data_IF_102583284472
#
_entry.id   IF_102583284472
#
_cell.length_a   1.000
_cell.length_b   1.000
_cell.length_c   1.000
_cell.angle_alpha   90.00
_cell.angle_beta   90.00
_cell.angle_gamma   90.00
#
_symmetry.space_group_name_H-M   'P 1'
#
loop_
_entity.id
_entity.type
_entity.pdbx_description
1 polymer ?
#
# COMPACT_ATOMS: atom_id res chain seq x y z
N UNK A 1 8.82 -0.43 -15.04
CA UNK A 1 7.70 -0.70 -14.57
C UNK A 1 7.30 0.96 -14.29
N UNK A 2 5.67 1.45 -14.50
CA UNK A 2 5.26 2.55 -14.47
C UNK A 2 4.85 3.42 -12.80
N UNK A 3 4.65 2.10 -12.45
CA UNK A 3 4.76 2.07 -10.74
C UNK A 3 3.24 2.87 -10.47
N UNK A 4 2.54 2.09 -11.32
CA UNK A 4 0.87 2.48 -11.10
C UNK A 4 0.07 1.29 -10.72
N UNK A 5 -1.18 1.14 -10.32
CA UNK A 5 -1.77 -0.26 -9.67
C UNK A 5 -3.06 0.00 -9.14
N UNK A 6 -3.76 -0.97 -8.79
CA UNK A 6 -5.01 -1.20 -8.13
C UNK A 6 -4.82 -2.01 -7.03
N UNK A 7 -5.78 -1.75 -6.06
CA UNK A 7 -5.55 -2.46 -4.92
C UNK A 7 -6.49 -3.93 -5.13
N UNK A 8 -5.88 -4.92 -5.61
CA UNK A 8 -6.45 -6.48 -5.21
C UNK A 8 -7.04 -7.20 -4.11
N UNK A 9 -6.18 -6.50 -3.38
CA UNK A 9 -6.98 -7.15 -1.48
C UNK A 9 -6.17 -6.19 -0.83
N UNK A 10 -6.80 -5.97 0.69
CA UNK A 10 -6.45 -4.99 1.60
C UNK A 10 -6.56 -5.59 3.48
N UNK A 11 -6.01 -5.58 4.02
CA UNK A 11 -6.52 -6.20 5.36
C UNK A 11 -5.81 -4.84 6.24
N UNK A 12 -6.67 -4.68 7.47
CA UNK A 12 -5.92 -4.36 8.58
C UNK A 12 -5.62 -5.06 9.80
N UNK A 13 -4.55 -4.68 10.19
CA UNK A 13 -3.83 -5.56 11.29
C UNK A 13 -4.18 -4.72 12.26
N UNK A 14 -5.33 -4.68 13.36
CA UNK A 14 -5.40 -3.79 14.50
C UNK A 14 -4.89 -4.35 15.90
N UNK A 15 -3.96 -5.83 15.74
CA UNK A 15 -3.94 -6.27 16.81
C UNK A 15 -2.97 -7.93 16.21
N UNK A 16 -1.91 -8.20 17.55
CA UNK A 16 -0.71 -9.36 16.80
C UNK A 16 0.13 -8.84 15.58
N UNK A 17 0.91 -7.80 15.78
CA UNK A 17 2.06 -7.28 14.85
C UNK A 17 2.51 -8.29 14.47
N UNK A 18 2.70 -8.73 13.15
CA UNK A 18 3.07 -10.22 12.79
C UNK A 18 4.66 -10.14 12.73
N UNK A 19 5.48 -8.81 12.83
CA UNK A 19 6.57 -8.60 12.98
C UNK A 19 7.07 -7.36 13.83
N UNK A 20 8.19 -7.84 15.00
CA UNK A 20 8.40 -7.04 15.87
C UNK A 20 8.78 -5.34 15.56
N UNK A 21 8.88 -5.23 14.11
CA UNK A 21 8.88 -3.84 13.73
C UNK A 21 7.43 -3.27 13.79
N UNK A 22 7.01 -3.78 13.67
CA UNK A 22 5.41 -3.18 12.95
C UNK A 22 3.94 -2.99 14.54
N UNK A 23 4.94 -3.55 15.23
CA UNK A 23 4.49 -3.62 16.67
C UNK A 23 3.97 -2.13 17.06
N UNK A 24 5.08 -1.27 17.16
CA UNK A 24 4.89 0.71 17.19
C UNK A 24 4.05 1.24 15.86
N UNK A 25 3.70 0.46 15.05
CA UNK A 25 3.09 1.38 13.95
C UNK A 25 1.35 0.44 14.00
N UNK A 26 1.26 -0.07 14.74
CA UNK A 26 0.03 -0.99 15.00
C UNK A 26 -1.21 0.31 15.51
N UNK A 27 -2.70 0.00 15.00
CA UNK A 27 -2.52 -0.31 13.77
C UNK A 27 -2.23 -0.10 12.37
N UNK A 28 -1.79 -0.90 11.47
CA UNK A 28 -1.57 -0.84 10.09
C UNK A 28 -2.15 -1.51 9.12
N UNK A 29 -2.06 -0.55 7.94
CA UNK A 29 -2.77 -1.45 6.40
C UNK A 29 -1.66 -2.25 5.34
N UNK A 30 -1.98 -3.20 5.19
CA UNK A 30 -1.56 -3.89 4.27
C UNK A 30 -2.09 -4.22 3.02
N UNK A 31 -1.87 -4.14 1.76
CA UNK A 31 -2.45 -4.62 0.31
C UNK A 31 -1.54 -5.10 -0.32
N UNK A 32 -2.54 -6.03 -1.22
CA UNK A 32 -1.72 -6.51 -2.36
C UNK A 32 -2.43 -5.60 -3.53
N UNK A 33 -1.14 -5.04 -4.35
CA UNK A 33 -1.60 -3.96 -5.54
C UNK A 33 -1.24 -5.29 -6.54
N UNK A 34 -2.66 -4.79 -7.76
CA UNK A 34 -2.00 -5.20 -9.05
C UNK A 34 -1.42 -4.19 -10.14
N UNK A 35 -0.33 -4.72 -10.84
CA UNK A 35 0.05 -3.64 -11.44
C UNK A 35 -0.01 -3.85 -12.67
N UNK A 36 0.08 -2.25 -12.83
CA UNK A 36 -0.94 -2.00 -14.75
C UNK A 36 0.03 -2.65 -15.63
N UNK A 37 1.23 -3.04 -15.42
CA UNK A 37 2.02 -3.56 -16.19
C UNK A 37 2.08 -4.78 -16.70
N UNK A 38 1.27 -5.58 -15.69
CA UNK A 38 0.52 -7.42 -16.65
C UNK A 38 -0.39 -7.53 -15.44
N UNK A 39 -0.99 -8.41 -16.21
CA UNK A 39 -2.33 -9.07 -15.10
C UNK A 39 -1.89 -10.28 -14.07
N UNK A 40 -2.16 -10.07 -13.05
CA UNK A 40 -2.37 -10.97 -12.07
C UNK A 40 -0.36 -10.80 -11.56
N UNK A 41 0.13 -9.61 -12.17
CA UNK A 41 1.37 -9.14 -11.26
C UNK A 41 0.80 -8.33 -10.17
N UNK A 42 1.43 -9.05 -8.91
CA UNK A 42 1.14 -8.36 -7.48
C UNK A 42 2.58 -7.98 -6.80
N UNK A 43 2.23 -6.95 -6.23
CA UNK A 43 3.02 -6.40 -4.77
C UNK A 43 2.21 -6.45 -3.64
N UNK A 44 3.04 -6.77 -2.77
CA UNK A 44 2.88 -6.94 -1.24
C UNK A 44 3.23 -5.16 -0.94
N UNK A 45 2.23 -4.35 0.08
CA UNK A 45 2.75 -3.00 0.43
C UNK A 45 2.00 -3.05 1.53
N UNK A 46 2.37 -1.37 2.20
CA UNK A 46 1.51 -0.63 2.76
C UNK A 46 0.80 0.74 2.37
N UNK A 47 0.14 1.47 2.78
CA UNK A 47 -0.47 2.26 2.59
C UNK A 47 -0.18 3.46 3.38
N UNK A 48 0.98 4.43 3.51
CA UNK A 48 1.25 5.22 4.43
C UNK A 48 0.37 6.37 4.54
N UNK A 49 -0.04 6.84 5.33
CA UNK A 49 -1.22 7.68 6.15
C UNK A 49 -2.66 7.64 5.21
N UNK A 50 -2.84 6.59 4.56
CA UNK A 50 -4.40 6.18 4.31
C UNK A 50 -4.93 5.51 5.94
N UNK A 51 -6.14 5.74 5.58
CA UNK A 51 -7.26 4.78 6.65
C UNK A 51 -8.15 3.58 5.93
N UNK A 52 -8.38 3.18 6.73
CA UNK A 52 -9.10 1.77 6.21
C UNK A 52 -10.41 1.61 5.31
N UNK A 53 -10.60 3.22 5.64
CA UNK A 53 -12.15 3.70 4.98
C UNK A 53 -12.03 4.22 3.90
N UNK A 54 -10.65 4.49 3.09
CA UNK A 54 -10.19 5.09 2.60
C UNK A 54 -9.98 4.27 0.93
N UNK A 55 -9.19 2.77 1.73
CA UNK A 55 -9.23 1.96 1.05
C UNK A 55 -10.29 1.23 0.34
N UNK A 56 -10.63 0.89 -1.45
CA UNK A 56 -11.58 -0.02 -1.71
C UNK A 56 -10.85 -1.36 -2.98
N UNK A 57 -11.17 -2.02 -2.97
CA UNK A 57 -10.27 -3.20 -3.96
C UNK A 57 -11.03 -2.50 -5.26
N UNK A 58 -9.76 -2.19 -6.25
CA UNK A 58 -10.22 -1.54 -7.38
C UNK A 58 -9.94 0.17 -7.46
N UNK A 59 -9.62 0.68 -6.21
CA UNK A 59 -8.78 1.87 -6.44
C UNK A 59 -7.42 1.86 -6.98
N UNK A 60 -7.41 3.33 -7.76
CA UNK A 60 -5.60 3.38 -8.40
C UNK A 60 -4.91 3.70 -7.54
N UNK A 61 -3.48 2.92 -7.28
CA UNK A 61 -2.87 3.89 -6.67
C UNK A 61 -1.63 4.11 -7.24
N UNK A 62 -0.71 4.50 -6.89
CA UNK A 62 0.60 5.29 -7.51
C UNK A 62 2.06 4.97 -5.89
N UNK A 63 2.91 4.58 -6.95
CA UNK A 63 4.52 3.76 -6.26
C UNK A 63 5.10 5.36 -5.34
N UNK A 64 4.90 5.18 -4.10
CA UNK A 64 6.02 5.98 -3.61
C UNK A 64 7.26 5.77 -2.87
N UNK A 65 7.99 6.43 -2.75
CA UNK A 65 9.58 5.84 -1.93
C UNK A 65 9.74 6.79 -0.69
N UNK A 66 9.49 5.87 0.25
CA UNK A 66 9.78 6.11 1.83
C UNK A 66 11.22 6.04 1.96
N UNK A 67 11.80 6.78 3.12
CA UNK A 67 13.00 6.79 3.25
C UNK A 67 13.03 5.79 4.09
N UNK A 68 12.97 4.62 4.39
CA UNK A 68 13.65 3.41 5.14
C UNK A 68 14.75 3.49 6.16
N UNK A 69 15.22 2.58 7.08
CA UNK A 69 16.29 2.40 7.80
C UNK A 69 17.36 2.24 6.67
N UNK A 70 18.63 3.09 7.09
CA UNK A 70 19.76 2.97 6.33
C UNK A 70 19.43 3.75 4.63
N UNK A 71 18.93 4.56 4.78
CA UNK A 71 18.51 5.59 3.65
C UNK A 71 18.38 4.29 2.19
N UNK A 72 17.63 3.16 2.65
CA UNK A 72 17.33 2.52 1.60
C UNK A 72 15.57 2.99 1.20
N UNK A 73 15.25 3.15 0.39
CA UNK A 73 14.15 3.57 -1.11
C UNK A 73 13.47 2.41 -0.83
N UNK A 74 12.23 2.17 0.20
CA UNK A 74 11.27 1.67 0.09
C UNK A 74 9.73 1.57 -0.65
N UNK A 75 9.48 0.73 -1.48
CA UNK A 75 8.54 1.34 -2.09
C UNK A 75 6.90 0.83 -1.61
N UNK A 76 6.49 1.82 -1.62
CA UNK A 76 4.90 2.04 -0.58
C UNK A 76 3.90 2.38 -2.14
N UNK A 77 2.00 2.41 -1.48
CA UNK A 77 1.82 2.83 -2.52
C UNK A 77 0.86 3.81 -1.71
N UNK A 78 0.58 5.23 -2.41
CA UNK A 78 -1.03 6.09 -2.26
C UNK A 78 -1.96 5.96 -2.89
N UNK A 79 -3.03 6.22 -2.34
CA UNK A 79 -4.39 6.44 -3.31
C UNK A 79 -3.94 7.87 -4.31
N UNK A 80 -4.26 7.43 -5.80
CA UNK A 80 -4.20 8.70 -6.65
C UNK A 80 -5.73 9.32 -6.11
N UNK A 81 -5.45 10.76 -6.48
CA UNK A 81 -7.00 11.47 -6.04
C UNK A 81 -7.62 11.38 -7.25
N UNK A 82 -9.13 10.86 -6.88
CA UNK A 82 -9.83 11.28 -8.37
C UNK A 82 -10.05 12.20 -8.72
N UNK A 83 -10.08 12.36 -9.60
CA UNK A 83 -10.40 13.56 -10.79
C UNK A 83 -11.54 14.06 -10.89
N UNK A 84 -11.86 14.93 -10.08
CA UNK A 84 -13.28 15.36 -9.60
C UNK A 84 -14.25 15.82 -11.30
N UNK A 85 -14.99 14.64 -11.29
CA UNK A 85 -16.36 14.30 -12.31
C UNK A 85 -17.14 15.25 -12.24
#
# INVERSE_FOLDING_TARGET
MSGRGRIYSYTQTVTGARHPAFAKVTPYLVGLVELVEQDELFLYTNFPGATIEDLRVGKAVEVVFEKGPDDLAMPQFRLVAEDPS
#
